data_IF_580563265654
#
_entry.id   IF_580563265654
#
_cell.length_a   1.000
_cell.length_b   1.000
_cell.length_c   1.000
_cell.angle_alpha   90.00
_cell.angle_beta   90.00
_cell.angle_gamma   90.00
#
_symmetry.space_group_name_H-M   'P 1'
#
loop_
_entity.id
_entity.type
_entity.pdbx_description
1 polymer ?
#
# COMPACT_ATOMS: atom_id res chain seq x y z
N UNK A 1 47.15 18.47 -5.87
CA UNK A 1 46.52 19.49 -5.66
C UNK A 1 45.38 19.62 -6.45
N UNK A 2 43.59 19.92 -5.15
CA UNK A 2 43.04 19.66 -5.94
C UNK A 2 41.98 18.76 -6.51
N UNK A 3 40.42 18.65 -6.83
CA UNK A 3 39.77 18.41 -5.32
C UNK A 3 38.63 17.65 -5.66
N UNK A 4 38.05 17.14 -4.24
CA UNK A 4 36.71 16.86 -4.73
C UNK A 4 35.81 16.96 -4.85
N UNK A 5 34.66 16.31 -5.81
CA UNK A 5 32.97 17.02 -6.07
C UNK A 5 32.29 14.99 -6.08
N UNK A 6 32.34 15.00 -4.73
CA UNK A 6 31.08 14.01 -4.67
C UNK A 6 29.89 14.72 -5.07
N UNK A 7 28.78 14.26 -5.36
CA UNK A 7 27.32 14.38 -5.19
C UNK A 7 26.81 13.66 -4.10
N UNK A 8 26.74 14.12 -2.88
CA UNK A 8 25.99 14.79 -2.28
C UNK A 8 24.27 14.67 -2.76
N UNK A 9 23.50 14.16 -1.56
CA UNK A 9 22.34 13.61 -0.85
C UNK A 9 21.21 13.67 -2.20
N UNK A 10 20.72 12.82 -1.74
CA UNK A 10 18.97 12.64 -1.86
C UNK A 10 18.56 11.19 -1.27
N UNK A 11 18.90 11.80 0.46
CA UNK A 11 17.96 10.93 1.37
C UNK A 11 16.89 10.97 1.57
N UNK A 12 15.88 9.85 1.03
CA UNK A 12 14.21 10.08 1.14
C UNK A 12 13.93 8.49 1.14
N UNK A 13 14.02 7.85 2.42
CA UNK A 13 13.95 6.94 3.08
C UNK A 13 12.44 6.67 3.95
N UNK A 14 11.53 6.89 3.96
CA UNK A 14 11.12 5.14 4.88
C UNK A 14 10.31 4.31 3.99
N UNK A 15 10.04 3.58 2.35
CA UNK A 15 9.18 2.98 2.03
C UNK A 15 10.77 2.16 1.47
N UNK A 16 10.89 1.10 2.52
CA UNK A 16 12.11 0.12 1.85
C UNK A 16 11.87 -0.26 0.56
N UNK A 17 12.00 0.14 -0.71
CA UNK A 17 11.69 0.52 -2.26
C UNK A 17 10.76 -0.56 -2.41
N UNK A 18 9.31 0.14 -2.67
CA UNK A 18 8.92 -1.24 -3.23
C UNK A 18 9.16 -1.96 -4.26
N UNK A 19 9.77 -0.80 -5.00
CA UNK A 19 10.38 -1.17 -6.28
C UNK A 19 11.54 -2.54 -6.31
N UNK A 20 12.03 -2.23 -5.40
CA UNK A 20 13.05 -3.35 -4.63
C UNK A 20 12.76 -4.64 -4.82
N UNK A 21 11.39 -4.78 -3.98
CA UNK A 21 11.04 -6.07 -3.77
C UNK A 21 10.17 -6.42 -4.42
N UNK A 22 9.69 -5.51 -5.54
CA UNK A 22 8.48 -5.96 -6.28
C UNK A 22 9.45 -5.97 -8.46
N UNK A 23 10.92 -6.20 -8.24
CA UNK A 23 11.76 -5.72 -9.25
C UNK A 23 11.73 -7.70 -9.45
N UNK A 24 11.68 -8.52 -8.50
CA UNK A 24 11.75 -9.79 -9.09
C UNK A 24 10.24 -10.45 -9.24
N UNK A 25 9.10 -9.89 -9.07
CA UNK A 25 8.30 -9.79 -9.55
C UNK A 25 8.17 -10.16 -11.26
N UNK A 26 8.49 -11.10 -12.23
CA UNK A 26 7.78 -11.03 -13.89
C UNK A 26 6.53 -9.94 -14.08
N UNK A 27 6.39 -9.18 -14.73
CA UNK A 27 5.31 -8.27 -14.76
C UNK A 27 5.00 -8.89 -16.33
N UNK A 28 4.10 -9.62 -15.45
CA UNK A 28 3.09 -11.03 -17.08
C UNK A 28 2.46 -10.15 -18.18
N UNK A 29 2.48 -8.70 -18.11
CA UNK A 29 2.47 -7.53 -18.99
C UNK A 29 3.44 -7.35 -20.57
N UNK A 30 2.68 -7.23 -21.53
CA UNK A 30 3.93 -7.38 -22.97
C UNK A 30 4.56 -5.87 -22.70
N UNK A 31 6.09 -6.18 -22.72
CA UNK A 31 6.54 -5.13 -23.47
C UNK A 31 6.25 -3.84 -24.03
N UNK A 32 6.21 -3.21 -23.35
CA UNK A 32 5.52 -1.54 -24.11
C UNK A 32 4.29 -1.47 -24.16
N UNK A 33 3.36 -2.51 -23.56
CA UNK A 33 1.93 -2.03 -23.32
C UNK A 33 1.44 -1.59 -21.84
N UNK A 34 2.24 -1.26 -21.49
CA UNK A 34 2.07 -0.57 -19.97
C UNK A 34 2.17 1.02 -19.56
N UNK A 35 0.79 1.27 -20.04
CA UNK A 35 1.23 2.18 -19.46
C UNK A 35 1.02 2.66 -17.74
N UNK A 36 0.92 2.24 -16.88
CA UNK A 36 1.23 2.38 -15.71
C UNK A 36 2.74 1.44 -14.90
N UNK A 37 3.18 1.80 -14.32
CA UNK A 37 4.23 0.98 -13.68
C UNK A 37 3.32 0.18 -12.65
N UNK A 38 4.18 -0.75 -12.33
CA UNK A 38 3.78 -2.26 -11.36
C UNK A 38 3.18 -1.51 -10.19
N UNK A 39 4.44 -0.81 -9.60
CA UNK A 39 4.50 -0.56 -8.50
C UNK A 39 3.20 0.42 -7.87
N UNK A 40 2.98 1.57 -8.84
CA UNK A 40 2.07 2.53 -8.39
C UNK A 40 0.50 1.39 -8.48
N UNK A 41 0.07 0.92 -9.28
CA UNK A 41 -1.21 -0.33 -9.28
C UNK A 41 -1.14 -0.88 -8.11
N UNK A 42 -0.23 -1.14 -7.37
CA UNK A 42 0.42 -2.62 -5.76
C UNK A 42 -0.18 -1.23 -4.78
N UNK A 43 0.55 0.28 -5.25
CA UNK A 43 0.38 1.05 -3.84
C UNK A 43 -0.83 1.91 -3.91
N UNK A 44 -1.38 1.78 -4.92
CA UNK A 44 -3.25 2.27 -5.12
C UNK A 44 -3.97 0.91 -4.62
N UNK A 45 -3.38 0.09 -5.11
CA UNK A 45 -4.50 -1.09 -4.40
C UNK A 45 -4.52 -1.36 -2.92
N UNK A 46 -3.24 -1.46 -2.38
CA UNK A 46 -3.25 -1.31 -0.63
C UNK A 46 -3.84 -0.22 -0.27
N UNK A 47 -3.26 1.14 -0.30
CA UNK A 47 -4.10 2.25 0.23
C UNK A 47 -5.65 2.42 -0.03
N UNK A 48 -5.97 2.00 -1.29
CA UNK A 48 -7.58 1.73 -1.46
C UNK A 48 -8.10 0.41 -0.18
N UNK A 49 -7.38 -0.42 -0.07
CA UNK A 49 -8.16 -1.70 -0.17
C UNK A 49 -8.05 -1.23 2.02
N UNK A 50 -6.79 -0.78 2.13
CA UNK A 50 -7.42 -0.24 3.51
C UNK A 50 -7.84 0.77 4.28
N UNK A 51 -8.69 1.81 2.76
CA UNK A 51 -9.86 2.18 3.48
C UNK A 51 -10.82 1.55 3.14
N UNK A 52 -10.80 0.83 2.70
CA UNK A 52 -12.79 0.08 2.34
C UNK A 52 -12.90 -0.11 1.37
N UNK A 53 -11.76 0.00 0.39
CA UNK A 53 -12.21 -0.63 -1.04
C UNK A 53 -12.35 -2.10 -1.58
N UNK A 54 -13.06 -2.95 -2.12
CA UNK A 54 -13.89 -4.30 -1.58
C UNK A 54 -13.97 -4.43 -3.42
N UNK A 55 -13.06 -4.24 -4.23
CA UNK A 55 -13.24 -4.11 -5.91
C UNK A 55 -12.48 -3.35 -6.85
N UNK A 56 -12.17 -3.48 -7.99
CA UNK A 56 -11.39 -2.47 -8.68
C UNK A 56 -12.47 -1.31 -9.17
N UNK A 57 -13.36 -1.42 -9.20
CA UNK A 57 -14.22 0.22 -9.25
C UNK A 57 -14.19 0.72 -8.21
N UNK A 58 -14.17 0.43 -6.84
CA UNK A 58 -13.96 1.16 -5.67
C UNK A 58 -12.46 1.05 -5.90
N UNK A 59 -11.58 0.63 -5.78
CA UNK A 59 -10.36 0.87 -6.49
C UNK A 59 -9.72 2.34 -7.07
N UNK A 60 -10.80 2.38 -8.49
CA UNK A 60 -10.30 3.09 -9.20
C UNK A 60 -11.26 4.09 -8.56
N UNK A 61 -12.48 4.35 -8.46
CA UNK A 61 -12.71 5.98 -7.66
C UNK A 61 -11.89 6.17 -6.35
N UNK A 62 -11.20 5.35 -5.23
CA UNK A 62 -10.40 5.58 -4.59
C UNK A 62 -9.58 6.78 -5.56
N UNK A 63 -8.69 5.63 -6.14
CA UNK A 63 -7.20 6.79 -6.82
C UNK A 63 -7.83 8.31 -7.61
N UNK A 64 -8.95 8.22 -7.96
CA UNK A 64 -9.72 9.75 -8.53
C UNK A 64 -9.60 10.29 -7.40
N UNK A 65 -10.31 10.15 -6.54
CA UNK A 65 -10.92 11.22 -5.43
C UNK A 65 -9.43 11.48 -4.66
N UNK A 66 -8.24 10.80 -4.46
CA UNK A 66 -7.35 10.78 -4.01
C UNK A 66 -5.97 11.06 -4.36
N UNK A 67 -6.47 11.75 -5.82
CA UNK A 67 -5.07 11.50 -6.48
C UNK A 67 -4.07 12.83 -6.76
N UNK A 68 -4.33 14.10 -5.68
CA UNK A 68 -3.86 14.73 -5.33
C UNK A 68 -2.86 14.36 -4.10
N UNK A 69 -3.22 13.70 -3.13
CA UNK A 69 -2.45 13.08 -2.17
C UNK A 69 -2.22 11.68 -2.72
N UNK A 70 -1.91 10.84 -3.23
CA UNK A 70 -1.07 9.85 -4.32
C UNK A 70 -0.06 10.61 -4.63
N UNK A 71 -0.20 11.71 -5.45
CA UNK A 71 1.09 12.20 -5.98
C UNK A 71 1.97 13.02 -5.37
N UNK A 72 1.65 12.86 -4.17
CA UNK A 72 2.71 13.09 -3.03
C UNK A 72 3.98 11.79 -2.97
N UNK A 73 3.37 10.82 -3.61
CA UNK A 73 4.70 9.65 -3.37
C UNK A 73 4.45 8.98 -4.30
N UNK A 74 3.68 9.40 -5.30
CA UNK A 74 3.63 8.34 -6.76
C UNK A 74 3.62 9.68 -8.34
N UNK A 75 4.47 9.22 -9.28
CA UNK A 75 4.87 10.07 -10.33
C UNK A 75 3.23 10.24 -11.05
N UNK A 76 2.62 8.75 -11.17
CA UNK A 76 1.17 9.05 -12.02
C UNK A 76 1.40 9.40 -12.77
N UNK A 77 2.03 9.53 -13.91
CA UNK A 77 2.10 10.32 -15.32
C UNK A 77 0.92 9.81 -16.45
N UNK A 78 0.13 8.71 -16.19
CA UNK A 78 -0.63 8.80 -17.23
C UNK A 78 -2.27 8.79 -16.13
N UNK A 79 -2.12 9.17 -15.12
CA UNK A 79 -3.00 9.44 -14.35
C UNK A 79 -3.58 8.14 -13.14
N UNK A 80 -4.81 7.72 -13.35
CA UNK A 80 -5.34 7.07 -12.26
C UNK A 80 -5.98 5.68 -13.30
N UNK A 81 -5.30 4.35 -13.09
CA UNK A 81 -5.46 3.17 -13.66
C UNK A 81 -7.21 3.12 -13.97
N UNK A 82 -7.92 2.52 -14.97
CA UNK A 82 -9.26 2.25 -15.30
C UNK A 82 -9.89 1.21 -14.25
N UNK A 83 -10.51 0.94 -13.65
CA UNK A 83 -10.86 -0.70 -13.06
C UNK A 83 -10.64 -1.50 -13.76
N UNK A 84 -10.57 -1.63 -15.37
CA UNK A 84 -10.62 -2.53 -16.50
C UNK A 84 -8.91 -3.05 -16.20
N UNK A 85 -8.35 -1.69 -16.32
CA UNK A 85 -6.58 -1.81 -16.29
C UNK A 85 -6.10 -2.32 -15.22
N UNK A 86 -6.62 -2.38 -13.78
CA UNK A 86 -6.80 -2.78 -12.51
C UNK A 86 -6.40 -4.30 -12.94
N UNK A 87 -7.42 -4.83 -13.12
CA UNK A 87 -8.38 -5.75 -13.15
C UNK A 87 -7.82 -6.76 -14.26
N UNK A 88 -7.38 -6.50 -15.26
CA UNK A 88 -6.42 -7.11 -16.24
C UNK A 88 -4.75 -7.20 -15.57
N UNK A 89 -4.79 -6.01 -15.05
CA UNK A 89 -3.04 -6.21 -14.74
C UNK A 89 -3.01 -7.66 -13.33
N UNK A 90 -4.23 -7.89 -12.24
CA UNK A 90 -4.16 -8.49 -11.37
C UNK A 90 -4.58 -10.35 -11.92
N UNK A 91 -5.05 -10.08 -13.03
CA UNK A 91 -5.65 -11.22 -13.80
C UNK A 91 -4.33 -12.06 -14.39
N UNK A 92 -3.18 -11.38 -14.98
CA UNK A 92 -2.35 -11.61 -15.64
C UNK A 92 -0.86 -12.37 -14.30
N UNK A 93 -1.28 -11.37 -13.20
CA UNK A 93 -0.54 -11.61 -12.00
C UNK A 93 0.02 -13.08 -11.34
N UNK A 94 1.01 -13.14 -11.42
CA UNK A 94 1.16 -14.46 -10.49
C UNK A 94 1.05 -14.39 -8.76
N UNK A 95 -0.27 -14.93 -8.57
CA UNK A 95 -0.37 -14.67 -7.23
C UNK A 95 0.46 -15.20 -5.96
N UNK A 96 1.29 -16.12 -6.69
CA UNK A 96 2.46 -17.16 -5.28
C UNK A 96 3.53 -16.25 -5.33
N UNK A 97 4.17 -15.48 -6.60
CA UNK A 97 5.30 -14.34 -6.36
C UNK A 97 5.21 -13.16 -5.90
N UNK A 98 3.73 -12.54 -6.75
CA UNK A 98 3.29 -11.14 -5.86
C UNK A 98 2.96 -11.56 -4.06
N UNK A 99 2.29 -13.04 -3.65
CA UNK A 99 2.42 -12.85 -2.59
C UNK A 99 3.45 -12.60 -1.30
N UNK A 100 4.75 -13.68 -1.79
CA UNK A 100 6.24 -13.74 -1.26
C UNK A 100 6.78 -12.42 -1.68
N UNK A 101 6.70 -11.40 -2.66
CA UNK A 101 7.04 -10.01 -2.90
C UNK A 101 6.00 -8.98 -1.56
N UNK A 102 5.26 -9.53 -2.00
CA UNK A 102 4.46 -7.94 -0.54
C UNK A 102 4.40 -8.79 0.68
N UNK A 103 4.34 -9.80 1.09
CA UNK A 103 4.89 -10.41 2.76
C UNK A 103 6.23 -10.04 2.97
N UNK A 104 7.34 -9.88 2.10
CA UNK A 104 8.52 -9.70 2.23
C UNK A 104 8.60 -8.16 2.40
N UNK A 105 8.08 -7.33 1.49
CA UNK A 105 7.83 -5.65 1.55
C UNK A 105 7.62 -5.33 2.91
N UNK A 106 6.00 -5.89 3.28
CA UNK A 106 5.32 -5.69 4.32
C UNK A 106 6.28 -5.60 5.68
N UNK A 107 6.63 -6.76 5.92
CA UNK A 107 7.94 -7.06 7.11
C UNK A 107 8.72 -6.13 7.35
N UNK A 108 9.37 -6.04 5.88
CA UNK A 108 10.63 -4.65 6.27
C UNK A 108 9.54 -3.51 6.48
N UNK A 109 8.77 -2.84 5.71
CA UNK A 109 8.02 -2.25 6.39
C UNK A 109 7.59 -1.81 8.16
N UNK A 110 6.77 -2.75 8.39
CA UNK A 110 6.70 -2.95 9.78
C UNK A 110 7.91 -3.39 11.07
N UNK A 111 9.00 -3.72 10.25
CA UNK A 111 9.87 -3.49 10.92
C UNK A 111 10.63 -1.98 11.09
N UNK A 112 10.88 -1.27 10.11
CA UNK A 112 10.93 0.27 10.24
C UNK A 112 10.20 1.05 11.17
N UNK A 113 8.65 0.67 11.58
CA UNK A 113 7.79 0.98 12.21
C UNK A 113 7.36 0.30 13.93
N UNK A 114 8.27 -0.07 13.95
CA UNK A 114 8.56 -0.99 15.18
C UNK A 114 9.01 0.47 15.86
N UNK A 115 10.08 1.68 15.54
CA UNK A 115 10.62 3.04 16.03
C UNK A 115 9.51 3.51 16.34
N UNK A 116 8.18 3.87 15.88
CA UNK A 116 7.38 4.42 15.40
C UNK A 116 5.67 3.91 15.52
N UNK A 117 5.45 2.98 16.69
CA UNK A 117 4.13 2.41 16.64
C UNK A 117 3.04 3.70 17.35
N UNK A 118 2.07 4.23 16.61
CA UNK A 118 1.08 4.82 17.41
C UNK A 118 0.22 4.04 17.74
N UNK A 119 -0.46 3.55 18.60
CA UNK A 119 -1.59 2.48 18.64
C UNK A 119 -3.19 3.35 18.11
N UNK A 120 -3.37 3.24 16.81
CA UNK A 120 -4.74 3.38 16.44
C UNK A 120 -5.97 2.63 17.41
N UNK A 121 -5.69 2.80 18.21
CA UNK A 121 -7.01 1.87 19.31
C UNK A 121 -7.93 2.23 18.37
N UNK A 122 -9.13 1.07 18.37
CA UNK A 122 -10.36 0.84 17.86
C UNK A 122 -11.48 1.08 19.04
N UNK A 123 -11.36 2.51 19.44
CA UNK A 123 -12.38 3.00 20.25
C UNK A 123 -13.24 2.03 20.94
N UNK A 124 -12.08 2.05 22.54
CA UNK A 124 -12.87 1.23 23.26
C UNK A 124 -14.40 2.86 24.03
N UNK A 125 -15.44 1.98 23.99
CA UNK A 125 -16.71 2.59 24.78
C UNK A 125 -16.69 2.92 26.40
N UNK A 126 -16.45 4.08 26.47
CA UNK A 126 -16.04 4.61 27.65
C UNK A 126 -17.68 4.10 28.22
N UNK A 127 -18.13 3.52 29.27
CA UNK A 127 -19.01 3.36 30.08
C UNK A 127 -19.61 1.61 30.21
N UNK A 128 -18.65 0.78 29.17
CA UNK A 128 -19.41 -0.58 29.78
C UNK A 128 -19.23 -1.15 30.64
N UNK A 129 -18.89 -0.93 31.99
CA UNK A 129 -19.03 -1.32 33.53
C UNK A 129 -20.16 -2.16 33.95
N UNK A 130 -20.64 -3.45 33.28
CA UNK A 130 -21.15 -3.93 33.93
C UNK A 130 -20.89 -4.67 35.39
N UNK A 131 -21.77 -3.82 36.50
CA UNK A 131 -20.52 -4.40 38.02
C UNK A 131 -21.43 -5.84 38.66
N UNK A 132 -22.19 -6.56 37.56
CA UNK A 132 -22.76 -7.84 37.94
C UNK A 132 -22.54 -9.26 37.47
N UNK A 133 -21.48 -9.32 36.37
CA UNK A 133 -20.92 -10.55 35.50
C UNK A 133 -19.73 -10.59 35.26
N UNK A 134 -19.16 -10.87 35.81
CA UNK A 134 -17.45 -11.60 35.32
C UNK A 134 -17.41 -11.96 33.91
N UNK A 135 -17.81 -11.05 32.96
CA UNK A 135 -17.29 -11.99 31.50
C UNK A 135 -16.74 -11.03 30.94
N UNK A 136 -15.23 -11.06 30.64
CA UNK A 136 -14.43 -10.22 29.43
C UNK A 136 -15.68 -9.79 28.53
N UNK A 137 -14.63 -8.39 28.07
CA UNK A 137 -15.55 -7.60 26.92
C UNK A 137 -16.07 -8.34 25.33
N UNK A 138 -17.48 -8.40 25.02
CA UNK A 138 -17.63 -8.75 23.52
C UNK A 138 -17.18 -7.75 22.90
N UNK A 139 -16.47 -7.91 22.33
CA UNK A 139 -16.22 -6.68 20.86
C UNK A 139 -17.14 -7.35 19.63
N UNK A 140 -18.25 -6.42 19.42
CA UNK A 140 -19.16 -6.41 18.67
C UNK A 140 -18.79 -5.02 17.46
N UNK A 141 -18.54 -5.72 16.13
CA UNK A 141 -18.36 -4.64 15.03
C UNK A 141 -19.75 -4.81 14.46
N UNK A 142 -19.96 -3.32 14.42
CA UNK A 142 -21.32 -3.15 13.68
C UNK A 142 -20.88 -2.62 11.86
N UNK A 143 -20.98 -2.51 10.82
CA UNK A 143 -21.11 -1.68 10.34
C UNK A 143 -22.44 -0.68 10.05
#
# INVERSE_FOLDING_TARGET
MSTTTEPSSEDTTPLASIEVYFGELEDPRREGSTDYPLHEIVVLTVCAVICGADGFTSIANFGKAKKDWLGQFLNLENGIPSHDTIGRFYRHLDPEGFEKCFLRWMQSACRQVEEEVVAIDGKELCGSYDRHSNKAALHMVSA
#
